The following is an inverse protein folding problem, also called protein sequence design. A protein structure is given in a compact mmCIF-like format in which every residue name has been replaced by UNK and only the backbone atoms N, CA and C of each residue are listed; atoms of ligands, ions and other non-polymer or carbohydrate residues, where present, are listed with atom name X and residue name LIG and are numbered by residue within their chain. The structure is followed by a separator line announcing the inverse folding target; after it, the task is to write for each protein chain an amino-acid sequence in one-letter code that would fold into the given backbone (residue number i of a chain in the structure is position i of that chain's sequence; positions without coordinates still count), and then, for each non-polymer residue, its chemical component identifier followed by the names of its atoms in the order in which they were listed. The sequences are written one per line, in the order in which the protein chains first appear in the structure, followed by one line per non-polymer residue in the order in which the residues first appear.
data_IF_500089271853
#
_entry.id   IF_500089271853
#
_cell.length_a   1.000
_cell.length_b   1.000
_cell.length_c   1.000
_cell.angle_alpha   90.00
_cell.angle_beta   90.00
_cell.angle_gamma   90.00
#
_symmetry.space_group_name_H-M   'P 1'
#
loop_
_entity.id
_entity.type
_entity.pdbx_description
1 polymer ?
#
# COMPACT_ATOMS: atom_id res chain seq x y z
N UNK A 1 -13.14 12.65 -4.77
CA UNK A 1 -13.81 11.84 -4.37
C UNK A 1 -13.54 10.55 -3.97
N UNK A 2 -14.49 10.11 -2.58
CA UNK A 2 -13.88 9.32 -1.69
C UNK A 2 -14.96 7.75 -1.69
N UNK A 3 -13.74 7.11 -1.56
CA UNK A 3 -14.35 5.55 -2.27
C UNK A 3 -15.40 5.65 -1.05
N UNK A 4 -15.92 4.59 -2.06
CA UNK A 4 -17.28 4.07 -1.39
C UNK A 4 -17.72 3.47 -0.56
N UNK A 5 -18.68 3.65 0.45
CA UNK A 5 -18.23 3.18 2.18
C UNK A 5 -18.31 1.85 1.63
N UNK A 6 -18.31 0.70 2.16
CA UNK A 6 -17.88 -0.45 2.08
C UNK A 6 -19.58 -1.19 2.49
N UNK A 7 -20.13 -1.81 1.62
CA UNK A 7 -21.56 -2.84 1.74
C UNK A 7 -20.51 -4.45 2.37
N UNK A 8 -21.57 -5.07 2.97
CA UNK A 8 -20.52 -6.30 4.00
C UNK A 8 -20.49 -6.98 2.55
N UNK A 9 -19.13 -7.26 2.17
CA UNK A 9 -18.72 -8.40 1.69
C UNK A 9 -18.20 -9.38 2.32
N UNK A 10 -18.75 -10.67 2.04
CA UNK A 10 -17.89 -11.82 2.64
C UNK A 10 -16.37 -11.62 3.36
N UNK A 11 -15.84 -11.78 4.27
CA UNK A 11 -14.41 -11.79 4.29
C UNK A 11 -13.76 -13.02 3.65
N UNK A 12 -13.36 -12.33 2.04
CA UNK A 12 -12.67 -13.37 1.29
C UNK A 12 -11.22 -13.59 1.96
N UNK A 13 -10.74 -15.14 2.07
CA UNK A 13 -9.54 -15.60 2.74
C UNK A 13 -8.49 -15.57 1.84
N UNK A 14 -8.01 -13.98 0.89
CA UNK A 14 -7.06 -13.76 0.57
C UNK A 14 -5.78 -13.84 1.04
N UNK A 15 -4.76 -14.44 0.73
CA UNK A 15 -3.65 -14.93 1.81
C UNK A 15 -2.67 -13.76 1.96
N UNK A 16 -2.73 -12.85 0.49
CA UNK A 16 -1.65 -11.51 0.26
C UNK A 16 -2.62 -10.28 1.20
N UNK A 17 -3.70 -10.30 1.22
CA UNK A 17 -4.60 -9.26 2.05
C UNK A 17 -4.52 -9.47 3.46
N UNK A 18 -4.46 -11.06 3.81
CA UNK A 18 -4.63 -11.23 5.36
C UNK A 18 -2.55 -10.92 5.47
N UNK A 19 -1.78 -11.55 4.75
CA UNK A 19 -0.46 -10.78 5.59
C UNK A 19 -0.36 -9.34 5.05
N UNK A 20 -1.02 -8.67 4.58
CA UNK A 20 -0.70 -7.34 4.32
C UNK A 20 -1.20 -6.55 6.17
N UNK A 21 -2.42 -7.23 5.85
CA UNK A 21 -3.20 -6.24 7.62
C UNK A 21 -2.29 -7.05 9.00
N UNK A 22 -1.95 -7.85 8.74
CA UNK A 22 -1.11 -8.48 9.79
C UNK A 22 0.03 -7.36 9.61
N UNK A 23 0.57 -7.21 9.04
CA UNK A 23 1.92 -6.64 8.75
C UNK A 23 1.65 -4.99 9.33
N UNK A 24 0.58 -4.61 8.45
CA UNK A 24 0.39 -3.22 8.82
C UNK A 24 -0.13 -2.60 9.89
N UNK A 25 -0.64 -4.06 10.85
CA UNK A 25 -1.23 -3.93 12.09
C UNK A 25 0.21 -3.99 13.04
N UNK A 26 0.62 -4.61 12.78
CA UNK A 26 2.17 -4.30 13.73
C UNK A 26 3.09 -3.30 13.08
N UNK A 27 2.97 -2.36 12.10
CA UNK A 27 3.84 -1.59 11.90
C UNK A 27 3.20 -0.11 12.19
N UNK A 28 2.28 -0.52 12.65
CA UNK A 28 0.85 0.93 13.19
C UNK A 28 1.39 0.79 14.60
N UNK A 29 1.06 -0.38 15.37
CA UNK A 29 1.25 -0.45 16.60
C UNK A 29 2.84 -0.13 17.06
N UNK A 30 3.86 -0.34 16.61
CA UNK A 30 5.30 -0.03 16.83
C UNK A 30 5.55 1.52 16.15
N UNK A 31 4.73 2.03 15.30
CA UNK A 31 5.13 3.60 14.75
C UNK A 31 6.10 3.05 14.19
N UNK A 32 6.51 2.32 13.34
CA UNK A 32 7.23 1.95 11.98
C UNK A 32 6.83 2.84 10.58
N UNK A 33 7.30 3.84 10.23
CA UNK A 33 7.07 4.02 9.03
C UNK A 33 7.32 2.99 7.75
N UNK A 34 6.25 3.47 7.16
CA UNK A 34 6.17 2.26 5.94
C UNK A 34 5.36 3.01 4.16
N UNK A 35 5.85 2.64 3.72
CA UNK A 35 5.25 2.52 1.88
C UNK A 35 5.27 1.78 1.54
N UNK A 36 4.08 1.00 0.98
CA UNK A 36 3.81 -0.39 0.33
C UNK A 36 2.90 0.14 -1.26
N UNK A 37 3.44 -0.21 -2.40
CA UNK A 37 2.74 -0.25 -3.30
C UNK A 37 1.91 -1.25 -4.00
N UNK A 38 1.13 -1.84 -4.20
CA UNK A 38 0.43 -2.95 -4.44
C UNK A 38 0.22 -2.81 -6.32
N UNK A 39 0.73 -3.56 -6.80
CA UNK A 39 0.25 -3.41 -8.31
C UNK A 39 -0.12 -4.65 -8.84
N UNK A 40 -1.33 -4.12 -9.20
CA UNK A 40 -2.22 -4.93 -10.29
C UNK A 40 -2.02 -5.48 -11.55
N UNK A 41 -3.17 -5.35 -12.51
CA UNK A 41 -2.96 -5.72 -13.84
C UNK A 41 -1.73 -5.44 -14.32
N UNK A 42 -1.35 -4.18 -14.17
CA UNK A 42 -0.54 -3.03 -15.07
C UNK A 42 0.59 -2.94 -14.04
N UNK A 43 2.31 -3.35 -14.06
CA UNK A 43 2.78 -3.29 -13.53
C UNK A 43 3.97 -2.26 -13.40
N UNK A 44 4.33 -1.11 -12.55
CA UNK A 44 5.14 -0.22 -12.34
C UNK A 44 6.40 -0.34 -13.50
N UNK A 45 6.72 0.79 -13.79
CA UNK A 45 8.09 0.38 -15.12
C UNK A 45 8.91 1.14 -14.76
N UNK A 46 10.14 1.19 -15.06
CA UNK A 46 10.99 2.43 -15.19
C UNK A 46 11.11 3.70 -15.31
N UNK A 47 9.87 4.32 -16.08
CA UNK A 47 9.79 5.65 -16.40
C UNK A 47 8.36 6.30 -15.49
N UNK A 48 7.90 5.18 -14.54
CA UNK A 48 6.77 5.44 -13.84
C UNK A 48 7.37 6.15 -12.00
N UNK A 49 8.90 5.77 -12.07
CA UNK A 49 9.57 6.29 -10.98
C UNK A 49 11.02 6.85 -11.28
N UNK A 50 10.93 7.61 -9.83
CA UNK A 50 12.41 8.50 -10.09
C UNK A 50 13.66 7.93 -9.84
N UNK A 51 13.38 6.79 -9.51
CA UNK A 51 14.54 5.82 -9.25
C UNK A 51 14.10 4.02 -8.84
N UNK A 52 14.85 3.18 -9.43
CA UNK A 52 14.29 1.84 -9.19
C UNK A 52 14.82 1.57 -8.30
N UNK A 53 13.90 0.65 -7.01
CA UNK A 53 14.38 -0.18 -5.96
C UNK A 53 15.28 -1.00 -6.26
N UNK A 54 16.12 -1.92 -5.40
CA UNK A 54 16.80 -2.88 -4.98
C UNK A 54 15.95 -3.74 -5.10
N UNK A 55 15.81 -5.23 -6.89
CA UNK A 55 15.11 -6.11 -6.97
C UNK A 55 15.32 -7.41 -6.18
N UNK A 56 14.12 -7.81 -4.92
CA UNK A 56 14.20 -8.55 -4.16
C UNK A 56 13.64 -10.16 -4.68
N UNK A 57 12.26 -10.04 -5.27
CA UNK A 57 11.69 -11.34 -5.90
C UNK A 57 11.66 -12.15 -4.81
N UNK A 58 10.75 -11.78 -3.03
CA UNK A 58 11.21 -12.70 -1.99
C UNK A 58 9.41 -13.11 -2.02
N UNK A 59 9.30 -13.96 -1.16
CA UNK A 59 7.76 -14.27 -0.84
C UNK A 59 7.30 -13.12 -0.24
N UNK A 60 6.11 -12.95 -0.18
CA UNK A 60 5.15 -11.72 0.39
C UNK A 60 5.03 -12.82 2.36
N UNK A 61 5.82 -12.31 2.96
CA UNK A 61 5.28 -12.37 4.31
C UNK A 61 5.63 -11.52 5.80
N UNK A 62 4.97 -11.38 6.39
CA UNK A 62 4.95 -10.34 7.60
C UNK A 62 6.42 -10.14 7.89
N UNK A 63 7.56 -11.38 8.15
CA UNK A 63 8.25 -11.43 8.42
C UNK A 63 9.68 -10.56 7.50
N UNK A 64 9.47 -10.50 5.90
CA UNK A 64 10.12 -10.23 5.17
C UNK A 64 9.98 -8.65 5.13
N UNK A 65 8.63 -8.22 4.89
CA UNK A 65 8.24 -6.84 5.16
C UNK A 65 8.47 -6.13 6.41
N UNK A 66 8.30 -6.47 7.62
CA UNK A 66 9.30 -6.10 8.75
C UNK A 66 10.27 -5.53 8.95
N UNK A 67 11.08 -6.82 8.14
CA UNK A 67 12.82 -6.93 7.64
C UNK A 67 12.69 -5.53 6.94
N UNK A 68 12.42 -5.51 5.98
CA UNK A 68 12.20 -4.07 4.70
C UNK A 68 12.44 -2.96 5.92
N UNK A 69 11.17 -2.86 6.24
CA UNK A 69 10.70 -1.81 7.30
C UNK A 69 11.27 -1.44 8.39
N UNK A 70 12.22 -1.77 8.88
CA UNK A 70 12.96 -1.97 9.99
C UNK A 70 13.96 -0.46 9.48
N UNK A 71 13.55 0.61 10.43
CA UNK A 71 14.82 1.95 10.16
C UNK A 71 16.48 1.81 10.18
N UNK A 72 16.78 0.99 10.23
CA UNK A 72 18.08 0.22 10.61
C UNK A 72 18.14 -0.50 8.87
N UNK A 73 17.45 -0.67 8.56
CA UNK A 73 17.72 -1.48 6.81
C UNK A 73 18.00 -0.33 5.68
N UNK A 74 18.91 -0.21 4.59
CA UNK A 74 19.55 0.11 4.00
C UNK A 74 17.68 0.47 2.78
N UNK A 75 16.93 -0.57 2.78
CA UNK A 75 15.88 -0.51 1.94
C UNK A 75 14.19 0.10 2.81
N UNK A 76 14.29 0.73 3.83
CA UNK A 76 13.12 1.03 4.42
C UNK A 76 13.35 2.69 3.90
N UNK A 77 13.90 2.86 3.49
CA UNK A 77 13.87 4.41 2.45
C UNK A 77 13.83 4.65 1.37
N UNK A 78 12.01 4.42 1.23
CA UNK A 78 11.29 4.42 -0.50
C UNK A 78 9.91 3.47 0.06
N UNK A 79 9.79 3.40 -1.19
CA UNK A 79 8.87 2.52 -1.84
C UNK A 79 9.25 0.99 -1.99
N UNK A 80 7.99 -0.11 -1.01
CA UNK A 80 8.15 -1.62 -1.71
C UNK A 80 6.92 -1.71 -2.86
N UNK A 81 7.82 -2.60 -3.40
CA UNK A 81 6.46 -3.09 -4.64
C UNK A 81 6.15 -4.09 -4.23
N UNK A 82 4.99 -4.48 -4.41
CA UNK A 82 3.97 -5.89 -4.05
C UNK A 82 3.05 -6.14 -4.85
N UNK A 83 3.91 -7.51 -5.57
CA UNK A 83 2.72 -8.25 -7.19
C UNK A 83 2.25 -9.64 -6.41
N UNK A 84 0.67 -10.02 -5.74
CA UNK A 84 0.58 -10.83 -5.76
C UNK A 84 0.57 -11.54 -4.22
N UNK A 85 1.35 -12.66 -4.38
CA UNK A 85 2.25 -12.99 -3.50
C UNK A 85 3.72 -12.92 -3.02
N UNK A 86 4.67 -11.93 -3.81
CA UNK A 86 5.69 -11.24 -3.82
C UNK A 86 6.00 -9.68 -3.91
N UNK A 87 6.96 -9.53 -2.97
CA UNK A 87 7.74 -8.29 -3.21
C UNK A 87 8.56 -8.43 -3.73
N UNK A 88 8.71 -7.05 -4.82
CA UNK A 88 9.54 -7.42 -6.09
C UNK A 88 10.80 -6.49 -6.31
N UNK A 89 10.85 -5.41 -5.60
CA UNK A 89 11.09 -4.54 -4.75
C UNK A 89 11.28 -3.70 -3.54
N UNK A 90 12.04 -2.99 -3.27
CA UNK A 90 12.23 -1.89 -2.07
C UNK A 90 13.41 -0.96 -2.25
N UNK A 91 13.00 0.33 -1.51
CA UNK A 91 13.99 1.57 -1.55
C UNK A 91 13.41 2.37 -2.89
N UNK A 92 12.00 1.74 -3.47
CA UNK A 92 11.91 2.64 -5.12
C UNK A 92 11.61 4.09 -4.81
N UNK A 93 11.89 4.91 -5.47
CA UNK A 93 11.61 6.27 -5.22
C UNK A 93 10.59 6.82 -6.17
N UNK A 94 9.57 7.17 -5.76
CA UNK A 94 8.50 7.49 -6.63
C UNK A 94 8.50 9.13 -6.22
N UNK A 95 7.48 9.30 -7.52
CA UNK A 95 7.27 10.87 -7.94
C UNK A 95 6.44 11.40 -6.69
N UNK A 96 6.45 12.93 -6.18
CA UNK A 96 5.52 13.37 -5.26
C UNK A 96 4.07 13.62 -5.79
N UNK A 97 3.05 14.36 -5.44
CA UNK A 97 1.86 14.24 -5.67
C UNK A 97 2.08 16.01 -5.31
N UNK A 98 1.82 16.57 -6.48
CA UNK A 98 1.84 18.18 -5.55
C UNK A 98 0.48 19.31 -5.12
N UNK A 99 -0.30 17.92 -4.95
CA UNK A 99 -1.97 18.35 -4.30
C UNK A 99 -1.36 19.10 -2.66
N UNK A 100 -1.89 20.30 -2.37
CA UNK A 100 -1.80 20.63 -1.07
C UNK A 100 -2.52 19.96 0.04
N UNK A 101 -1.43 18.68 0.54
CA UNK A 101 -1.89 17.93 1.83
C UNK A 101 -1.64 18.58 2.97
N UNK A 102 -2.53 18.11 3.93
CA UNK A 102 -2.17 19.25 5.55
C UNK A 102 -0.52 18.83 5.81
N UNK A 103 0.01 19.78 6.29
CA UNK A 103 1.90 19.90 6.93
C UNK A 103 1.80 18.40 7.81
N UNK A 104 0.58 17.98 8.71
CA UNK A 104 1.19 16.54 9.33
C UNK A 104 1.18 15.71 8.32
N UNK A 105 1.13 15.80 6.95
CA UNK A 105 1.24 14.43 5.71
C UNK A 105 3.05 14.75 5.39
N UNK A 106 3.85 13.62 6.25
CA UNK A 106 5.02 13.63 5.19
C UNK A 106 5.39 12.65 3.60
N UNK A 107 6.51 12.60 3.22
CA UNK A 107 7.14 12.57 2.07
C UNK A 107 6.52 11.15 2.01
N UNK A 108 6.09 10.15 2.39
CA UNK A 108 5.98 9.04 2.10
C UNK A 108 4.28 8.94 1.93
N UNK A 109 3.10 10.00 2.22
CA UNK A 109 2.04 10.19 2.30
C UNK A 109 2.20 10.95 0.83
N UNK A 110 2.62 11.57 0.21
CA UNK A 110 3.15 12.64 -0.99
C UNK A 110 3.46 11.35 -2.02
N UNK A 111 4.22 10.92 -2.01
CA UNK A 111 4.98 9.63 -2.78
C UNK A 111 3.98 8.81 -3.25
N UNK A 112 2.93 8.04 -2.26
CA UNK A 112 1.77 7.01 -2.32
C UNK A 112 0.59 7.97 -3.29
N UNK A 113 0.61 9.24 -3.18
CA UNK A 113 -0.62 10.19 -3.44
C UNK A 113 -0.03 10.56 -5.07
N UNK A 114 1.06 10.44 -5.36
CA UNK A 114 1.89 10.83 -6.44
C UNK A 114 1.66 9.58 -7.55
N UNK A 115 2.35 8.78 -6.98
CA UNK A 115 2.10 7.31 -7.71
C UNK A 115 0.51 6.83 -8.15
N UNK A 116 -0.42 7.23 -7.37
CA UNK A 116 -1.49 6.57 -7.74
C UNK A 116 -2.04 7.43 -8.73
N UNK A 117 -1.89 8.68 -8.65
CA UNK A 117 -2.47 10.20 -10.09
C UNK A 117 -1.31 9.65 -10.94
N UNK A 118 -0.41 9.11 -11.12
CA UNK A 118 -0.03 8.95 -12.18
C UNK A 118 -0.69 7.22 -12.77
N UNK A 119 -0.43 6.38 -12.13
CA UNK A 119 -0.90 4.88 -12.39
C UNK A 119 -2.22 4.44 -11.66
N UNK A 120 -2.72 5.03 -12.81
CA UNK A 120 -4.32 3.90 -12.33
C UNK A 120 -4.61 2.56 -11.65
N UNK A 121 -3.50 1.84 -11.58
CA UNK A 121 -3.34 0.34 -11.72
C UNK A 121 -2.98 0.09 -9.98
N UNK A 122 -2.05 1.51 -9.68
CA UNK A 122 -1.13 1.35 -7.99
C UNK A 122 -2.36 1.67 -7.08
N UNK A 123 -1.96 0.46 -5.95
CA UNK A 123 -2.81 0.82 -4.80
C UNK A 123 -1.96 1.37 -3.52
N UNK A 124 -1.34 2.51 -3.46
CA UNK A 124 -0.25 2.99 -2.17
C UNK A 124 -0.93 2.52 -0.79
N UNK A 125 -0.18 2.65 -0.03
CA UNK A 125 -0.22 2.09 1.52
C UNK A 125 0.49 2.76 2.62
N UNK A 126 0.28 3.74 3.38
CA UNK A 126 1.22 4.46 3.68
C UNK A 126 0.79 4.06 5.69
N UNK A 127 2.18 3.86 6.29
CA UNK A 127 1.74 3.87 8.04
C UNK A 127 2.55 4.92 8.34
N UNK A 128 2.11 6.05 9.04
CA UNK A 128 3.04 7.12 9.47
C UNK A 128 4.31 6.59 10.82
N UNK A 129 5.21 6.81 10.39
CA UNK A 129 6.16 7.10 11.82
C UNK A 129 5.33 7.61 12.73
N UNK A 130 5.00 8.72 12.63
CA UNK A 130 5.02 9.55 14.23
C UNK A 130 3.35 9.35 14.58
N UNK A 131 2.46 8.86 14.49
CA UNK A 131 0.95 8.17 14.61
C UNK A 131 0.58 7.03 14.59
N UNK A 132 1.19 6.29 13.36
CA UNK A 132 0.76 5.03 13.71
C UNK A 132 -0.25 4.91 12.50
N UNK A 133 -0.69 5.93 12.23
CA UNK A 133 -2.07 6.41 11.34
C UNK A 133 -2.25 5.75 9.80
N UNK A 134 -3.21 4.59 9.38
CA UNK A 134 -2.87 4.11 8.17
C UNK A 134 -3.59 5.12 6.82
N UNK A 135 -2.87 5.21 5.97
CA UNK A 135 -3.71 5.36 4.59
C UNK A 135 -3.53 5.02 3.63
N UNK A 136 -4.82 5.23 2.73
CA UNK A 136 -5.07 4.32 1.58
C UNK A 136 -5.02 5.20 0.41
N UNK A 137 -4.02 4.95 -0.53
CA UNK A 137 -4.23 6.25 -2.12
C UNK A 137 -4.57 5.02 -3.16
N UNK A 138 -5.11 5.71 -3.91
CA UNK A 138 -5.77 4.92 -5.43
C UNK A 138 -6.45 6.10 -6.40
N UNK A 139 -5.77 5.99 -7.31
CA UNK A 139 -6.50 6.95 -8.35
C UNK A 139 -6.53 8.02 -7.84
N UNK A 140 -5.58 8.63 -7.43
CA UNK A 140 -5.32 9.89 -6.81
C UNK A 140 -6.38 10.50 -5.36
N UNK A 141 -6.79 9.37 -4.72
CA UNK A 141 -7.87 9.51 -3.33
C UNK A 141 -6.53 9.44 -2.17
N UNK A 142 -7.10 10.00 -1.40
CA UNK A 142 -6.26 9.82 -0.44
C UNK A 142 -6.96 9.79 0.82
N UNK A 143 -7.45 8.61 0.88
CA UNK A 143 -7.78 7.91 2.47
C UNK A 143 -7.07 7.75 3.58
N UNK A 144 -7.41 8.77 4.68
CA UNK A 144 -6.52 8.41 5.94
C UNK A 144 -7.13 8.01 6.85
N UNK A 145 -6.71 7.69 8.59
CA UNK A 145 -6.90 7.37 9.58
C UNK A 145 -7.82 5.96 9.42
N UNK A 146 -7.71 5.14 8.35
CA UNK A 146 -8.03 3.58 8.41
C UNK A 146 -7.98 3.02 9.48
N UNK A 147 -9.22 2.41 10.17
CA UNK A 147 -8.83 1.28 10.87
C UNK A 147 -8.99 -0.12 9.96
N UNK A 148 -8.34 -1.24 10.64
CA UNK A 148 -7.44 -1.81 9.83
C UNK A 148 -8.74 -3.20 8.97
N UNK A 149 -10.07 -2.99 9.68
CA UNK A 149 -11.06 -3.88 9.38
C UNK A 149 -11.69 -2.69 7.96
N UNK A 150 -11.58 -1.39 8.01
CA UNK A 150 -11.77 -0.90 6.75
C UNK A 150 -10.88 -0.68 5.58
N UNK A 151 -9.65 -0.62 6.07
CA UNK A 151 -8.54 -1.24 4.86
C UNK A 151 -8.57 -2.39 4.04
N UNK A 152 -8.98 -3.70 4.79
CA UNK A 152 -9.25 -4.90 4.72
C UNK A 152 -10.20 -4.86 3.38
N UNK A 153 -11.19 -4.49 3.75
CA UNK A 153 -12.47 -4.19 2.69
C UNK A 153 -12.32 -3.60 1.90
N UNK A 154 -11.37 -2.44 2.01
CA UNK A 154 -11.29 -1.67 0.58
C UNK A 154 -9.79 -2.14 -0.02
N UNK A 155 -8.78 -3.18 0.42
CA UNK A 155 -8.40 -3.90 -0.26
C UNK A 155 -8.92 -4.96 -0.88
N UNK A 156 -10.01 -5.98 -0.49
CA UNK A 156 -10.78 -6.67 -0.84
C UNK A 156 -11.42 -6.26 -2.08
N UNK A 157 -12.08 -5.11 -2.15
CA UNK A 157 -12.64 -4.48 -3.20
C UNK A 157 -11.67 -3.89 -4.87
N UNK A 158 -10.78 -3.66 -3.86
CA UNK A 158 -9.92 -3.12 -5.00
C UNK A 158 -8.69 -4.26 -5.53
N UNK A 159 -8.38 -5.62 -5.26
CA UNK A 159 -7.74 -6.41 -5.48
C UNK A 159 -8.52 -7.97 -5.87
N UNK A 160 -9.51 -7.96 -5.57
CA UNK A 160 -10.42 -9.23 -5.86
C UNK A 160 -11.46 -8.53 -6.63
N UNK A 161 -12.00 -9.93 -8.39
CA UNK A 161 -13.14 -9.58 -9.03
C UNK A 161 -14.25 -9.11 -7.86
N UNK A 162 -15.22 -8.64 -8.48
CA UNK A 162 -16.50 -8.54 -7.88
C UNK A 162 -16.82 -10.14 -8.31
N UNK A 163 -17.33 -10.40 -6.44
CA UNK A 163 -17.52 -11.66 -6.50
C UNK A 163 -19.00 -11.99 -7.36
N UNK A 164 -19.02 -12.81 -8.71
CA UNK A 164 -20.00 -12.57 -9.03
C UNK A 164 -20.81 -14.33 -8.29
N UNK A 165 -22.23 -13.63 -7.24
CA UNK A 165 -22.62 -14.45 -7.12
C UNK A 165 -23.58 -14.59 -8.28
N UNK A 166 -23.45 -16.11 -8.69
CA UNK A 166 -23.96 -16.57 -9.75
C UNK A 166 -25.49 -17.36 -8.50
N UNK A 167 -26.75 -16.61 -8.98
CA UNK A 167 -27.97 -17.10 -8.09
C UNK A 167 -28.20 -18.51 -9.08
N UNK A 168 -28.15 -19.65 -8.50
CA UNK A 168 -28.86 -20.60 -9.14
C UNK A 168 -30.06 -21.06 -9.63
#
# INVERSE_FOLDING_TARGET
MTLPKPEYMPLSHDPAIQTLIQTIDYLSQHQIGALMIIERQTPLTEHDVLRPGVLLKLSLTQENLVRIFRPSSPLHDGATQIRGQAIIAAGTLLPLSCQPLPRRYGTRHLAALGISEQVSSCIGIVVSEETGGVTLTHKGSFNNNLTLPQLQIYLQQLLLPPTTESLP
#
